data_IF_286988034330
#
_entry.id   IF_286988034330
#
_cell.length_a   1.000
_cell.length_b   1.000
_cell.length_c   1.000
_cell.angle_alpha   90.00
_cell.angle_beta   90.00
_cell.angle_gamma   90.00
#
_symmetry.space_group_name_H-M   'P 1'
#
loop_
_entity.id
_entity.type
_entity.pdbx_description
1 polymer ?
#
# COMPACT_ATOMS: atom_id res chain seq x y z
N UNK A 1 -2.91 12.73 13.51
CA UNK A 1 -2.71 12.24 12.94
C UNK A 1 -3.13 12.48 12.12
N UNK A 2 -3.40 12.60 11.32
CA UNK A 2 -3.47 12.58 9.98
C UNK A 2 -3.86 11.66 9.38
N UNK A 3 -4.10 10.91 9.51
CA UNK A 3 -4.71 9.63 8.44
C UNK A 3 -5.96 10.31 8.50
N UNK A 4 -6.24 10.88 7.61
CA UNK A 4 -7.55 10.72 7.26
C UNK A 4 -7.79 9.51 5.98
N UNK A 5 -8.16 8.90 5.80
CA UNK A 5 -8.70 8.19 4.50
C UNK A 5 -8.59 6.57 4.29
N UNK A 6 -9.01 6.33 3.31
CA UNK A 6 -8.57 4.83 3.38
C UNK A 6 -7.56 4.44 3.22
N UNK A 7 -6.98 3.28 3.56
CA UNK A 7 -5.65 2.57 3.80
C UNK A 7 -6.09 1.36 3.76
N UNK A 8 -4.80 0.86 3.16
CA UNK A 8 -5.01 -1.10 2.91
C UNK A 8 -3.64 -1.36 3.88
N UNK A 9 -4.07 -2.35 4.59
CA UNK A 9 -2.98 -2.85 5.10
C UNK A 9 -3.10 -4.37 5.00
N UNK A 10 -1.66 -4.87 4.70
CA UNK A 10 -1.48 -6.00 4.35
C UNK A 10 -1.11 -6.95 5.36
N UNK A 11 -2.17 -7.80 5.65
CA UNK A 11 -1.64 -8.83 6.83
C UNK A 11 -0.93 -9.95 6.42
N UNK A 12 -0.24 -10.37 7.63
CA UNK A 12 0.64 -11.48 7.20
C UNK A 12 2.45 -11.22 7.02
N UNK A 13 2.30 -10.10 6.34
CA UNK A 13 3.85 -9.49 5.72
C UNK A 13 4.85 -8.92 6.67
N UNK A 14 4.18 -8.80 7.83
CA UNK A 14 4.97 -8.59 9.37
C UNK A 14 5.98 -9.78 9.34
N UNK A 15 5.26 -10.83 9.98
CA UNK A 15 6.13 -11.76 9.94
C UNK A 15 7.44 -12.63 9.10
N UNK A 16 6.48 -12.63 7.53
CA UNK A 16 7.70 -12.20 6.46
C UNK A 16 8.83 -11.32 6.43
N UNK A 17 8.51 -9.84 7.46
CA UNK A 17 9.44 -9.19 7.30
C UNK A 17 10.70 -9.41 8.98
N UNK A 18 9.89 -10.07 9.93
CA UNK A 18 10.59 -10.32 10.64
C UNK A 18 11.48 -11.73 10.45
N UNK A 19 10.98 -12.45 10.35
CA UNK A 19 12.14 -13.53 9.36
C UNK A 19 13.05 -13.81 8.54
N UNK A 20 12.69 -12.94 7.84
CA UNK A 20 14.11 -11.81 7.15
C UNK A 20 15.13 -11.33 7.73
N UNK A 21 14.84 -10.44 8.70
CA UNK A 21 15.22 -9.86 10.02
C UNK A 21 16.09 -10.62 10.91
N UNK A 22 15.20 -11.47 11.25
CA UNK A 22 16.39 -12.17 12.35
C UNK A 22 17.15 -13.35 11.43
N UNK A 23 17.20 -13.40 10.21
CA UNK A 23 18.07 -14.06 9.14
C UNK A 23 19.14 -13.29 8.99
N UNK A 24 19.22 -12.12 9.08
CA UNK A 24 20.33 -11.04 8.80
C UNK A 24 20.20 -9.77 8.86
N UNK A 25 20.78 -9.66 9.82
CA UNK A 25 21.57 -8.16 10.47
C UNK A 25 21.72 -7.18 9.42
N UNK A 26 21.79 -7.92 8.27
CA UNK A 26 22.31 -6.46 7.43
C UNK A 26 21.24 -5.96 6.54
N UNK A 27 20.44 -6.32 6.76
CA UNK A 27 19.16 -5.67 6.14
C UNK A 27 18.51 -4.60 6.68
N UNK A 28 18.51 -2.82 6.29
CA UNK A 28 17.97 -1.88 6.60
C UNK A 28 16.76 -2.08 6.40
N UNK A 29 15.81 -1.15 7.60
CA UNK A 29 14.56 -0.74 7.42
C UNK A 29 14.12 -0.23 6.09
N UNK A 30 14.86 0.64 5.49
CA UNK A 30 14.68 1.68 4.79
C UNK A 30 14.75 0.42 2.95
N UNK A 31 15.87 -0.46 3.07
CA UNK A 31 16.18 -1.86 2.02
C UNK A 31 14.11 -2.18 2.01
N UNK A 32 13.70 -2.21 3.25
CA UNK A 32 12.62 -3.60 3.31
C UNK A 32 11.29 -2.51 3.17
N UNK A 33 11.73 -1.10 3.31
CA UNK A 33 10.32 -0.21 2.82
C UNK A 33 9.91 -0.08 1.35
N UNK A 34 11.27 0.15 0.86
CA UNK A 34 11.34 0.26 -0.76
C UNK A 34 10.42 -0.91 -1.25
N UNK A 35 10.99 -2.29 -0.73
CA UNK A 35 10.10 -3.44 -1.39
C UNK A 35 8.72 -3.23 -0.98
N UNK A 36 8.10 -2.92 -0.06
CA UNK A 36 6.61 -2.78 1.08
C UNK A 36 6.23 -2.22 -0.09
N UNK A 37 6.35 -0.59 -0.45
CA UNK A 37 6.02 0.46 -1.00
C UNK A 37 5.64 0.36 -2.77
N UNK A 38 6.87 -0.43 -3.04
CA UNK A 38 6.52 -1.36 -4.85
C UNK A 38 5.35 -1.92 -4.43
N UNK A 39 4.72 -2.68 -3.89
CA UNK A 39 3.75 -3.55 -3.64
C UNK A 39 2.67 -2.88 -3.67
N UNK A 40 2.78 -1.81 -2.89
CA UNK A 40 1.34 -0.68 -2.56
C UNK A 40 1.29 0.30 -4.01
N UNK A 41 2.67 0.32 -4.62
CA UNK A 41 2.25 0.87 -5.90
C UNK A 41 1.61 0.49 -6.72
N UNK A 42 1.73 -1.33 -6.84
CA UNK A 42 0.35 -1.96 -7.75
C UNK A 42 -0.90 -1.53 -7.31
N UNK A 43 -0.88 -1.73 -5.43
CA UNK A 43 -2.40 -1.30 -5.33
C UNK A 43 -3.07 -0.06 -5.65
N UNK A 44 -2.13 1.07 -5.60
CA UNK A 44 -2.28 2.52 -6.35
C UNK A 44 -2.25 2.91 -7.44
N UNK A 45 -1.94 1.33 -8.14
CA UNK A 45 -1.91 1.89 -9.67
C UNK A 45 -3.05 1.24 -10.44
N UNK A 46 -3.48 0.05 -9.54
CA UNK A 46 -5.18 -0.18 -10.25
C UNK A 46 -6.48 0.31 -9.60
N UNK A 47 -6.24 1.03 -8.46
CA UNK A 47 -7.07 1.47 -7.65
C UNK A 47 -7.56 3.03 -8.94
N UNK A 48 -6.55 3.57 -9.08
CA UNK A 48 -6.32 4.88 -10.21
C UNK A 48 -7.00 4.25 -12.07
N UNK A 49 -7.16 3.10 -12.29
CA UNK A 49 -7.63 2.68 -13.47
C UNK A 49 -9.06 2.25 -13.06
N UNK A 50 -9.46 2.00 -11.73
CA UNK A 50 -10.92 1.46 -11.32
C UNK A 50 -11.96 2.81 -10.99
N UNK A 51 -11.35 3.79 -10.53
CA UNK A 51 -11.69 4.90 -9.92
C UNK A 51 -12.26 6.02 -11.25
N UNK A 52 -13.84 6.17 -10.51
CA UNK A 52 -14.28 7.36 -11.89
C UNK A 52 -13.76 8.60 -12.09
N UNK A 53 -13.39 8.49 -13.38
CA UNK A 53 -12.36 9.83 -14.02
C UNK A 53 -13.76 10.96 -14.15
N UNK A 54 -13.82 11.99 -13.38
CA UNK A 54 -14.91 12.73 -14.24
C UNK A 54 -13.77 14.48 -13.98
N UNK A 55 -13.06 14.19 -12.93
CA UNK A 55 -12.14 15.58 -13.07
C UNK A 55 -10.64 15.40 -13.02
N UNK A 56 -10.59 13.98 -12.57
CA UNK A 56 -9.04 13.32 -12.36
C UNK A 56 -8.20 13.80 -11.20
N UNK A 57 -9.45 14.54 -10.37
CA UNK A 57 -8.74 14.90 -9.17
C UNK A 57 -8.32 13.86 -8.05
N UNK A 58 -10.05 13.34 -8.16
CA UNK A 58 -9.65 12.09 -7.07
C UNK A 58 -8.58 10.85 -7.73
N UNK A 59 -8.53 10.82 -8.88
CA UNK A 59 -7.28 9.75 -9.52
C UNK A 59 -5.97 10.09 -9.32
N UNK A 60 -5.81 11.55 -9.11
CA UNK A 60 -4.44 11.75 -9.02
C UNK A 60 -4.30 12.10 -7.28
N UNK A 61 -5.41 11.97 -6.64
CA UNK A 61 -5.63 11.48 -4.90
C UNK A 61 -4.55 10.03 -4.32
N UNK A 62 -4.76 9.06 -5.24
CA UNK A 62 -4.30 8.13 -4.65
C UNK A 62 -2.75 7.90 -4.55
N UNK A 63 -2.51 7.47 -3.70
CA UNK A 63 -1.06 7.47 -3.21
C UNK A 63 -0.42 5.97 -2.50
N UNK A 64 1.07 5.83 -3.05
CA UNK A 64 1.32 4.75 -2.25
C UNK A 64 2.70 5.59 -1.03
N UNK A 65 2.55 5.12 -0.30
CA UNK A 65 3.84 5.87 0.89
C UNK A 65 4.38 5.00 1.81
N UNK A 66 5.64 5.08 2.00
CA UNK A 66 6.13 4.52 3.63
C UNK A 66 5.78 5.09 4.31
N UNK A 67 5.08 3.82 5.95
CA UNK A 67 4.29 4.25 6.78
C UNK A 67 5.88 4.99 7.86
N UNK A 68 5.15 5.16 8.67
CA UNK A 68 5.94 5.73 10.20
C UNK A 68 6.74 4.71 10.85
N UNK A 69 8.02 5.23 10.77
CA UNK A 69 8.28 3.80 11.71
C UNK A 69 8.15 4.02 13.32
N UNK A 70 7.69 2.60 13.94
CA UNK A 70 7.03 2.81 15.07
C UNK A 70 7.91 1.84 15.79
N UNK A 71 8.99 2.29 16.76
CA UNK A 71 10.71 1.51 17.07
C UNK A 71 11.39 0.88 16.23
N UNK A 72 12.72 0.34 16.41
CA UNK A 72 13.32 0.47 15.94
C UNK A 72 13.21 -0.72 14.76
N UNK A 73 12.54 -1.64 14.39
CA UNK A 73 12.47 -2.55 13.30
C UNK A 73 11.27 -2.94 12.56
N UNK A 74 10.35 -1.39 12.56
CA UNK A 74 9.16 -1.81 12.04
C UNK A 74 9.31 -0.83 10.94
N UNK A 75 9.20 -1.57 9.54
CA UNK A 75 8.86 -1.06 8.40
C UNK A 75 7.58 -1.38 7.89
N UNK A 76 7.00 -0.28 7.15
CA UNK A 76 5.49 -0.32 6.55
C UNK A 76 5.02 0.47 5.53
N UNK A 77 4.63 0.48 4.61
CA UNK A 77 3.68 1.17 3.30
C UNK A 77 1.95 1.10 3.44
N UNK A 78 1.83 1.96 2.92
CA UNK A 78 0.31 2.00 2.56
C UNK A 78 -0.38 2.55 1.41
N UNK A 79 -1.23 2.33 0.91
CA UNK A 79 -2.01 2.91 -0.31
C UNK A 79 -2.89 3.62 0.12
N UNK A 80 -3.05 5.24 0.18
CA UNK A 80 -4.35 6.02 0.34
C UNK A 80 -4.76 7.11 -0.28
N UNK A 81 -5.90 7.68 0.11
CA UNK A 81 -6.40 8.86 -0.59
C UNK A 81 -5.87 10.28 0.36
N UNK A 82 -5.74 11.18 -0.95
CA UNK A 82 -5.62 12.21 0.08
C UNK A 82 -6.44 13.23 -0.23
N UNK A 83 -7.16 13.11 1.36
CA UNK A 83 -8.67 13.62 1.55
C UNK A 83 -8.28 15.14 1.23
N UNK A 84 -7.45 16.02 1.70
CA UNK A 84 -7.44 17.18 1.72
C UNK A 84 -7.61 17.67 -0.43
N UNK A 85 -7.24 16.66 -1.01
CA UNK A 85 -7.03 17.01 -2.51
C UNK A 85 -8.30 16.33 -3.02
N UNK A 86 -9.07 15.28 -2.52
CA UNK A 86 -9.92 14.83 -2.80
C UNK A 86 -11.07 14.43 -1.69
N UNK A 87 -11.74 15.27 -1.09
CA UNK A 87 -12.39 15.16 -0.18
C UNK A 87 -13.91 14.46 -0.25
N UNK A 88 -14.00 14.12 -1.51
CA UNK A 88 -15.29 13.52 -1.68
C UNK A 88 -14.99 11.60 -2.18
N UNK A 89 -13.51 11.82 -1.43
CA UNK A 89 -12.98 10.60 -2.12
C UNK A 89 -13.88 8.86 -1.46
N UNK A 90 -14.18 9.34 0.01
CA UNK A 90 -14.99 8.32 0.63
C UNK A 90 -16.66 7.88 0.44
N UNK A 91 -17.27 9.02 -0.45
CA UNK A 91 -18.34 8.45 -0.86
C UNK A 91 -18.32 8.10 -1.60
N UNK A 92 -17.12 8.56 -2.92
CA UNK A 92 -17.30 7.48 -4.22
C UNK A 92 -16.97 5.74 -3.48
N UNK A 93 -16.43 5.76 -3.04
CA UNK A 93 -16.00 4.37 -2.06
C UNK A 93 -17.16 3.90 -1.97
N UNK A 94 -17.82 4.05 -0.77
CA UNK A 94 -19.16 3.98 0.28
C UNK A 94 -20.46 4.40 -0.34
N UNK A 95 -20.57 5.14 -1.57
CA UNK A 95 -22.03 5.49 -1.69
C UNK A 95 -22.69 6.92 -0.88
N UNK A 96 -23.72 7.30 -1.17
CA UNK A 96 -24.12 8.00 -0.30
C UNK A 96 -25.76 7.62 -0.19
N UNK A 97 -27.01 8.17 0.58
CA UNK A 97 -28.05 8.08 0.32
C UNK A 97 -28.54 8.31 -1.26
N UNK A 98 -27.66 9.53 -2.04
CA UNK A 98 -28.27 9.79 -2.92
C UNK A 98 -27.32 9.34 -4.07
N UNK A 99 -26.57 8.52 -4.34
CA UNK A 99 -25.35 8.17 -5.14
C UNK A 99 -25.53 7.08 -4.87
N UNK A 100 -25.08 5.95 -5.57
CA UNK A 100 -24.46 4.49 -5.34
C UNK A 100 -23.48 4.51 -5.33
N UNK A 101 -22.23 3.44 -4.92
CA UNK A 101 -21.48 3.21 -4.24
C UNK A 101 -20.59 2.77 -5.60
N UNK A 102 -19.44 3.42 -5.88
CA UNK A 102 -18.89 3.02 -6.97
C UNK A 102 -17.44 2.48 -6.92
N UNK A 103 -16.93 1.42 -5.75
CA UNK A 103 -16.45 1.39 -4.92
C UNK A 103 -14.55 1.37 -5.99
N UNK A 104 -13.53 1.55 -5.63
CA UNK A 104 -11.93 1.66 -6.44
C UNK A 104 -10.76 0.99 -5.62
N UNK A 105 -11.22 1.50 -4.44
CA UNK A 105 -10.07 1.20 -3.64
C UNK A 105 -10.07 -0.45 -3.55
N UNK A 106 -11.00 -0.94 -2.54
CA UNK A 106 -11.46 -2.14 -2.36
C UNK A 106 -11.10 -3.48 -3.38
N UNK A 107 -11.93 -3.39 -4.56
CA UNK A 107 -11.33 -4.39 -5.34
C UNK A 107 -10.02 -4.40 -5.89
N UNK A 108 -9.49 -2.92 -5.85
CA UNK A 108 -8.02 -2.87 -6.70
C UNK A 108 -7.40 -3.85 -5.62
N UNK A 109 -7.57 -3.77 -4.15
CA UNK A 109 -7.07 -4.61 -3.02
C UNK A 109 -6.79 -6.28 -3.37
N UNK A 110 -8.29 -6.22 -3.58
CA UNK A 110 -9.04 -7.88 -3.48
C UNK A 110 -8.35 -8.65 -4.93
N UNK A 111 -8.21 -7.67 -6.16
CA UNK A 111 -7.59 -7.84 -7.53
C UNK A 111 -5.94 -7.95 -7.60
N UNK A 112 -5.01 -7.64 -6.59
CA UNK A 112 -4.31 -7.07 -6.55
C UNK A 112 -3.39 -8.02 -5.24
N UNK A 113 -3.90 -8.44 -4.45
CA UNK A 113 -3.14 -8.75 -2.92
C UNK A 113 -2.38 -9.77 -2.96
N UNK A 114 -2.92 -10.69 -4.14
CA UNK A 114 -1.45 -11.95 -4.20
C UNK A 114 -0.75 -11.93 -5.12
N UNK A 115 -1.18 -11.24 -6.05
CA UNK A 115 0.24 -11.03 -6.86
C UNK A 115 1.16 -9.72 -6.01
N UNK A 116 0.68 -8.98 -5.14
CA UNK A 116 1.53 -7.71 -4.44
C UNK A 116 2.24 -8.64 -3.11
N UNK A 117 1.81 -9.85 -2.69
CA UNK A 117 2.14 -10.82 -1.69
C UNK A 117 3.29 -11.53 -1.66
N UNK A 118 2.87 -12.21 -3.37
CA UNK A 118 4.65 -12.78 -4.30
C UNK A 118 5.51 -11.92 -4.84
N UNK A 119 4.89 -10.57 -5.18
CA UNK A 119 6.00 -10.17 -5.51
C UNK A 119 6.92 -9.09 -4.27
N UNK A 120 6.06 -9.01 -2.96
CA UNK A 120 7.05 -8.75 -2.01
C UNK A 120 8.24 -9.83 -1.63
N UNK A 121 7.75 -11.41 -1.22
CA UNK A 121 8.07 -12.31 -1.08
C UNK A 121 9.23 -12.41 -1.56
N UNK A 122 9.00 -12.44 -3.26
CA UNK A 122 10.62 -12.74 -4.20
C UNK A 122 11.59 -11.66 -4.24
N UNK A 123 10.98 -10.00 -3.96
CA UNK A 123 12.15 -9.30 -3.74
C UNK A 123 12.46 -9.17 -2.32
N UNK A 124 12.12 -9.85 -1.38
CA UNK A 124 12.68 -9.88 0.24
C UNK A 124 13.21 -11.25 -0.20
N UNK A 125 13.48 -11.79 -0.98
CA UNK A 125 14.08 -12.95 -0.92
C UNK A 125 15.21 -12.17 -2.00
N UNK A 126 15.48 -11.65 -2.45
CA UNK A 126 16.41 -10.90 -3.40
C UNK A 126 17.52 -10.11 -3.10
N UNK A 127 16.85 -9.58 -1.46
CA UNK A 127 17.54 -8.73 -0.67
C UNK A 127 17.78 -9.70 0.22
N UNK A 128 17.69 -10.34 1.04
CA UNK A 128 18.51 -11.58 1.53
C UNK A 128 19.66 -11.99 0.51
N UNK A 129 19.65 -12.24 -0.57
CA UNK A 129 20.43 -12.90 -1.14
C UNK A 129 21.65 -11.81 -1.32
N UNK A 130 21.45 -10.74 -1.82
CA UNK A 130 22.35 -9.88 -1.84
C UNK A 130 22.75 -9.25 -0.81
N UNK A 131 22.22 -9.16 0.22
CA UNK A 131 22.82 -8.83 1.99
C UNK A 131 23.84 -10.41 2.46
N UNK A 132 23.83 -11.04 1.58
CA UNK A 132 24.95 -12.24 1.57
C UNK A 132 26.11 -12.47 1.27
N UNK A 133 26.27 -11.37 0.37
CA UNK A 133 27.00 -11.10 -0.22
C UNK A 133 28.14 -10.58 0.06
#
# INVERSE_FOLDING_TARGET
MGKSGMWVQVEGLDEAVRRVRSLTSSLEAKEVEQVLVKGMRVVRDEAKQRVPVRTGLLKSAIKARIGKRRGKFVASAFAAVDYKKAPHAYLVEYGTRHSQAKPYFRPAWDSKKDQVKKQIEEDLRKLLEGGLR
#
